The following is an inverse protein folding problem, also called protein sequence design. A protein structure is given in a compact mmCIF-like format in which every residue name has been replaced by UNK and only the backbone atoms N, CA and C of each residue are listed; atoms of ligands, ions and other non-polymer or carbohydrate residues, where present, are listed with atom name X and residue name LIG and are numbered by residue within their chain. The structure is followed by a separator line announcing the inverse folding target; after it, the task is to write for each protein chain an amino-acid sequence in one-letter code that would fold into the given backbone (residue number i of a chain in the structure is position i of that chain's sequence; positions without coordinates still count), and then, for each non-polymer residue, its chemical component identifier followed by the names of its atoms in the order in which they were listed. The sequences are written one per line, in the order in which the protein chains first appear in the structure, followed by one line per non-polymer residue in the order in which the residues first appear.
data_IF_053719550544
#
_entry.id   IF_053719550544
#
_cell.length_a   1.000
_cell.length_b   1.000
_cell.length_c   1.000
_cell.angle_alpha   90.00
_cell.angle_beta   90.00
_cell.angle_gamma   90.00
#
_symmetry.space_group_name_H-M   'P 1'
#
loop_
_entity.id
_entity.type
_entity.pdbx_description
1 polymer ?
#
# COMPACT_ATOMS: atom_id res chain seq x y z
N UNK A 1 -23.96 -13.24 45.61
CA UNK A 1 -23.45 -13.37 44.14
C UNK A 1 -23.70 -12.32 42.71
N UNK A 2 -24.39 -11.28 43.00
CA UNK A 2 -24.83 -10.12 42.17
C UNK A 2 -23.69 -9.19 42.25
N UNK A 3 -22.89 -8.89 43.34
CA UNK A 3 -21.85 -7.73 43.34
C UNK A 3 -20.48 -8.65 42.58
N UNK A 4 -20.44 -9.71 42.46
CA UNK A 4 -19.35 -10.41 41.63
C UNK A 4 -19.44 -9.59 40.00
N UNK A 5 -20.57 -10.16 39.18
CA UNK A 5 -20.60 -9.91 38.07
C UNK A 5 -20.75 -8.21 37.57
N UNK A 6 -20.84 -7.18 38.65
CA UNK A 6 -20.93 -5.86 38.30
C UNK A 6 -19.63 -5.48 37.92
N UNK A 7 -18.97 -5.84 38.57
CA UNK A 7 -17.82 -5.27 38.95
C UNK A 7 -16.80 -5.72 37.88
N UNK A 8 -16.79 -7.18 36.99
CA UNK A 8 -16.42 -7.03 35.45
C UNK A 8 -16.62 -6.36 35.03
N UNK A 9 -18.06 -5.87 34.73
CA UNK A 9 -18.33 -4.67 33.61
C UNK A 9 -17.50 -3.71 33.68
N UNK A 10 -16.46 -3.26 34.08
CA UNK A 10 -15.82 -1.50 34.38
C UNK A 10 -14.35 -2.11 34.00
N UNK A 11 -13.77 -3.15 34.06
CA UNK A 11 -12.27 -3.14 33.73
C UNK A 11 -12.05 -3.05 32.91
N UNK A 12 -11.13 -2.28 32.55
CA UNK A 12 -10.39 -2.08 30.98
C UNK A 12 -9.65 -2.73 30.62
N UNK A 13 -9.90 -3.81 29.99
CA UNK A 13 -9.11 -4.83 29.76
C UNK A 13 -7.99 -4.51 28.77
N UNK A 14 -7.97 -3.61 28.09
CA UNK A 14 -6.70 -3.04 27.77
C UNK A 14 -5.56 -2.20 28.59
N UNK A 15 -5.99 -1.53 30.11
CA UNK A 15 -5.17 -0.99 31.25
C UNK A 15 -3.89 -1.42 31.07
N UNK A 16 -3.09 -0.24 30.84
CA UNK A 16 -1.22 -0.27 31.13
C UNK A 16 -0.90 -1.60 30.08
N UNK A 17 -1.53 -2.10 28.96
CA UNK A 17 -0.95 -3.13 27.39
C UNK A 17 -0.50 -2.57 26.66
N UNK A 18 0.58 -3.28 26.24
CA UNK A 18 1.52 -2.67 25.22
C UNK A 18 1.05 -3.66 23.91
N UNK A 19 0.87 -3.25 22.47
CA UNK A 19 0.96 -3.56 21.81
C UNK A 19 2.12 -3.43 20.28
N UNK A 20 2.36 -4.16 19.37
CA UNK A 20 3.45 -4.40 18.28
C UNK A 20 2.13 -4.24 17.24
N UNK A 21 3.07 -4.06 16.62
CA UNK A 21 1.98 -3.77 14.76
C UNK A 21 3.10 -4.34 13.98
N UNK A 22 2.99 -4.90 13.02
CA UNK A 22 3.73 -5.95 12.01
C UNK A 22 2.92 -5.80 10.90
N UNK A 23 3.44 -5.28 10.10
CA UNK A 23 2.77 -5.31 8.29
C UNK A 23 3.82 -5.48 7.67
N UNK A 24 3.19 -6.80 6.56
CA UNK A 24 3.53 -7.18 5.49
C UNK A 24 2.86 -6.61 3.76
N UNK A 25 3.53 -6.23 3.12
CA UNK A 25 2.54 -6.06 1.74
C UNK A 25 2.90 -4.68 1.45
N UNK A 26 1.26 -4.40 0.82
CA UNK A 26 1.24 -3.05 0.32
C UNK A 26 0.87 -2.01 1.29
N UNK A 27 0.34 -1.02 0.66
CA UNK A 27 -0.69 0.49 1.81
C UNK A 27 -1.31 0.12 2.16
N UNK A 28 -2.86 -0.28 1.50
CA UNK A 28 -3.67 -1.04 2.32
C UNK A 28 -3.68 -2.04 3.51
N UNK A 29 -2.69 -2.78 3.60
CA UNK A 29 -2.41 -3.80 4.64
C UNK A 29 -1.68 -2.60 5.54
N UNK A 30 -0.69 -1.74 5.74
CA UNK A 30 -0.37 -0.31 6.35
C UNK A 30 -1.44 0.25 6.60
N UNK A 31 -2.30 0.61 5.91
CA UNK A 31 -3.73 1.75 6.19
C UNK A 31 -4.25 1.40 7.61
N UNK A 32 -4.65 -0.14 7.28
CA UNK A 32 -5.68 -1.11 7.97
C UNK A 32 -4.72 -1.00 9.72
N UNK A 33 -3.63 -1.75 9.25
CA UNK A 33 -2.74 -2.12 10.60
C UNK A 33 -2.85 -0.45 11.33
N UNK A 34 -2.80 0.57 11.16
CA UNK A 34 -2.47 1.78 11.59
C UNK A 34 -3.66 1.95 12.22
N UNK A 35 -4.81 1.85 11.47
CA UNK A 35 -6.20 2.09 12.10
C UNK A 35 -6.59 1.13 13.37
N UNK A 36 -5.99 -0.46 13.41
CA UNK A 36 -5.82 -1.19 14.35
C UNK A 36 -5.39 -0.08 15.63
N UNK A 37 -4.53 0.25 15.39
CA UNK A 37 -3.29 0.72 16.38
C UNK A 37 -3.99 2.04 16.69
N UNK A 38 -4.86 3.01 16.12
CA UNK A 38 -5.18 4.22 16.49
C UNK A 38 -6.70 3.93 17.66
N UNK A 39 -7.01 2.84 16.81
CA UNK A 39 -8.41 2.71 17.64
C UNK A 39 -7.49 1.64 19.12
N UNK A 40 -7.21 0.94 19.40
CA UNK A 40 -6.54 0.02 20.37
C UNK A 40 -6.10 1.46 21.27
N UNK A 41 -5.37 2.32 20.29
CA UNK A 41 -4.40 3.68 21.38
C UNK A 41 -5.77 4.58 22.20
N UNK A 42 -7.23 4.50 21.41
CA UNK A 42 -8.58 5.29 22.15
C UNK A 42 -8.78 4.51 23.58
N UNK A 43 -8.38 2.97 23.64
CA UNK A 43 -8.73 2.24 24.77
C UNK A 43 -7.19 2.53 26.07
N UNK A 44 -6.33 2.86 25.65
CA UNK A 44 -5.22 3.26 26.57
C UNK A 44 -3.88 2.37 25.99
N UNK A 45 -4.04 1.67 24.79
CA UNK A 45 -2.93 0.67 24.79
C UNK A 45 -1.75 0.96 24.45
N UNK A 46 -1.08 1.58 24.45
CA UNK A 46 0.58 2.11 24.12
C UNK A 46 1.10 1.11 23.24
N UNK A 47 2.29 1.52 22.53
CA UNK A 47 2.54 1.13 21.18
C UNK A 47 4.42 0.83 22.07
N UNK A 48 4.48 -0.36 22.17
CA UNK A 48 5.96 -1.18 22.58
C UNK A 48 6.97 -0.63 21.91
N UNK A 49 8.09 -0.36 22.79
CA UNK A 49 9.35 0.20 22.30
C UNK A 49 10.44 -1.20 21.55
N UNK A 50 11.00 -0.52 21.16
CA UNK A 50 12.35 -1.08 20.55
C UNK A 50 13.35 -2.16 22.16
N UNK A 51 12.77 -3.48 22.35
CA UNK A 51 13.36 -3.99 23.47
C UNK A 51 12.20 -4.35 24.53
N UNK A 52 11.05 -3.64 24.48
CA UNK A 52 9.99 -4.50 25.23
C UNK A 52 9.54 -5.33 24.73
N UNK A 53 8.69 -5.97 25.93
CA UNK A 53 7.96 -7.28 25.37
C UNK A 53 6.17 -6.80 25.22
N UNK A 54 5.16 -7.34 24.28
CA UNK A 54 4.20 -6.83 24.22
C UNK A 54 3.15 -7.48 25.10
N UNK A 55 2.29 -7.17 25.25
CA UNK A 55 1.17 -8.00 25.69
C UNK A 55 0.06 -8.22 24.41
N UNK A 56 0.13 -7.86 23.62
CA UNK A 56 -0.67 -7.82 22.02
C UNK A 56 0.41 -7.83 21.11
N UNK A 57 0.50 -8.96 19.90
CA UNK A 57 0.94 -8.64 18.79
C UNK A 57 -0.21 -9.02 17.59
N UNK A 58 -0.26 -7.55 16.60
CA UNK A 58 -1.10 -7.76 15.36
C UNK A 58 -0.20 -7.81 14.03
N UNK A 59 -0.36 -8.60 13.63
CA UNK A 59 0.31 -9.15 11.94
C UNK A 59 -0.28 -9.19 10.76
N UNK A 60 -0.33 -8.04 9.73
CA UNK A 60 -1.46 -8.00 8.85
C UNK A 60 -0.37 -8.54 7.38
N UNK A 61 -0.83 -9.72 7.01
CA UNK A 61 0.25 -10.28 6.28
C UNK A 61 0.06 -10.00 4.47
N UNK A 62 1.08 -10.91 3.89
CA UNK A 62 0.76 -10.61 2.63
C UNK A 62 0.76 -11.86 1.59
N UNK A 63 0.58 -11.81 0.65
CA UNK A 63 0.36 -13.39 -0.07
C UNK A 63 0.57 -13.32 -1.81
N UNK A 64 1.20 -12.04 -1.97
CA UNK A 64 0.87 -11.91 -3.77
C UNK A 64 2.03 -12.91 -4.08
N UNK A 65 3.52 -13.14 -3.32
CA UNK A 65 4.29 -14.16 -3.93
C UNK A 65 4.69 -15.15 -2.71
N UNK A 66 5.65 -16.32 -3.26
CA UNK A 66 5.40 -17.23 -2.48
C UNK A 66 6.94 -16.98 -1.24
N UNK A 67 7.80 -15.91 -1.48
CA UNK A 67 8.50 -15.27 -1.02
C UNK A 67 7.95 -14.13 0.04
N UNK A 68 6.53 -13.77 0.08
CA UNK A 68 5.68 -12.86 0.91
C UNK A 68 5.15 -14.02 1.75
N UNK A 69 4.91 -14.89 1.85
CA UNK A 69 4.47 -15.88 2.66
C UNK A 69 5.73 -16.90 3.30
N UNK A 70 6.69 -16.75 2.68
CA UNK A 70 7.87 -17.09 3.26
C UNK A 70 8.32 -15.97 4.71
N UNK A 71 8.43 -14.65 3.97
CA UNK A 71 8.45 -13.01 4.96
C UNK A 71 7.77 -13.74 5.66
N UNK A 72 6.18 -13.98 5.82
CA UNK A 72 4.99 -13.80 6.94
C UNK A 72 5.13 -15.10 7.80
N UNK A 73 5.76 -16.46 7.30
CA UNK A 73 6.10 -17.11 8.38
C UNK A 73 7.26 -16.67 9.28
N UNK A 74 7.99 -16.19 8.66
CA UNK A 74 9.16 -15.57 9.69
C UNK A 74 8.94 -14.74 10.82
N UNK A 75 8.26 -13.54 10.52
CA UNK A 75 7.68 -12.65 10.90
C UNK A 75 6.76 -13.15 12.20
N UNK A 76 5.87 -14.30 11.97
CA UNK A 76 5.24 -14.67 13.23
C UNK A 76 6.33 -15.30 14.01
N UNK A 77 6.74 -16.13 13.41
CA UNK A 77 8.02 -16.63 14.22
C UNK A 77 8.64 -15.55 15.31
N UNK A 78 9.32 -14.73 14.74
CA UNK A 78 10.09 -14.00 15.25
C UNK A 78 9.16 -13.25 16.19
N UNK A 79 7.73 -12.75 16.14
CA UNK A 79 7.45 -11.84 17.14
C UNK A 79 6.92 -12.81 18.21
N UNK A 80 6.52 -14.24 17.82
CA UNK A 80 6.52 -15.30 19.09
C UNK A 80 7.17 -15.54 19.99
N UNK A 81 8.56 -15.21 19.48
CA UNK A 81 9.77 -15.29 20.24
C UNK A 81 10.39 -14.10 21.00
N UNK A 82 10.25 -13.20 20.43
CA UNK A 82 10.57 -11.91 20.97
C UNK A 82 9.28 -11.43 22.00
N UNK A 83 8.10 -11.59 22.33
CA UNK A 83 7.28 -11.08 23.04
C UNK A 83 6.64 -12.63 23.54
N UNK A 84 7.21 -13.54 24.31
CA UNK A 84 6.38 -14.55 25.19
C UNK A 84 5.55 -14.26 26.06
N UNK A 85 3.94 -14.69 25.94
CA UNK A 85 3.15 -14.62 26.61
C UNK A 85 2.17 -13.57 25.88
N UNK A 86 2.60 -13.02 24.64
CA UNK A 86 1.59 -11.66 24.03
C UNK A 86 0.63 -12.91 23.10
N UNK A 87 -0.81 -11.82 23.37
CA UNK A 87 -1.69 -12.41 22.44
C UNK A 87 -1.20 -12.52 21.04
N UNK A 88 -1.42 -12.94 19.97
CA UNK A 88 -0.98 -13.58 18.83
C UNK A 88 -2.43 -13.23 17.57
N UNK A 89 -2.09 -11.92 17.40
CA UNK A 89 -3.58 -12.12 15.92
C UNK A 89 -2.52 -12.10 14.73
N UNK A 90 -3.32 -12.54 13.48
CA UNK A 90 -2.99 -12.78 12.62
C UNK A 90 -3.53 -12.38 11.54
N UNK A 91 -3.35 -11.26 10.72
CA UNK A 91 -4.82 -10.92 9.84
C UNK A 91 -4.35 -10.77 7.97
N UNK A 92 -4.68 -10.68 7.28
CA UNK A 92 -4.32 -10.11 5.68
C UNK A 92 -3.94 -11.06 4.83
N UNK A 93 -3.71 -10.66 3.80
CA UNK A 93 -4.02 -11.97 2.34
C UNK A 93 -3.43 -13.81 2.91
N UNK A 94 -2.36 -13.69 3.48
CA UNK A 94 -1.91 -14.95 3.50
C UNK A 94 -2.79 -15.68 4.50
N UNK A 95 -3.29 -15.06 5.71
CA UNK A 95 -4.33 -15.32 6.55
C UNK A 95 -5.59 -16.23 5.90
N UNK A 96 -6.06 -15.39 5.25
CA UNK A 96 -7.02 -15.46 4.65
C UNK A 96 -7.70 -16.68 3.25
N UNK A 97 -5.91 -17.02 3.15
CA UNK A 97 -5.76 -18.05 2.00
C UNK A 97 -5.17 -19.07 2.64
N UNK A 98 -5.06 -19.18 4.14
CA UNK A 98 -4.49 -20.50 4.65
C UNK A 98 -4.65 -20.33 5.74
N UNK A 99 -5.52 -20.20 6.19
CA UNK A 99 -6.16 -19.99 7.79
C UNK A 99 -5.60 -21.44 8.32
N UNK A 100 -5.81 -22.31 7.89
CA UNK A 100 -5.69 -23.70 8.65
C UNK A 100 -4.06 -23.29 8.75
N UNK A 101 -3.10 -23.47 8.13
CA UNK A 101 -2.44 -23.56 7.93
C UNK A 101 -1.04 -22.03 9.12
N UNK A 102 -1.61 -21.08 9.37
CA UNK A 102 -1.24 -19.80 10.13
C UNK A 102 -1.66 -20.20 11.59
N UNK A 103 -3.40 -21.00 11.52
CA UNK A 103 -3.71 -20.88 12.97
C UNK A 103 -2.69 -22.25 13.65
N UNK A 104 -2.53 -22.91 12.88
CA UNK A 104 -1.55 -24.37 13.14
C UNK A 104 -0.05 -23.93 13.71
N UNK A 105 0.42 -22.88 13.60
CA UNK A 105 1.80 -21.97 13.77
C UNK A 105 2.21 -22.13 15.03
N UNK A 106 2.85 -22.43 16.18
CA UNK A 106 2.82 -21.87 17.47
C UNK A 106 3.19 -20.87 17.95
N UNK A 107 2.27 -20.43 19.13
CA UNK A 107 2.16 -19.23 19.68
C UNK A 107 1.17 -18.44 18.45
N UNK A 108 0.31 -18.64 17.72
CA UNK A 108 -0.25 -17.83 17.42
C UNK A 108 -2.28 -18.26 17.97
N UNK A 109 -2.30 -17.57 18.67
CA UNK A 109 -4.11 -17.26 19.07
C UNK A 109 -5.40 -17.40 18.28
N UNK A 110 -5.12 -16.10 17.57
CA UNK A 110 -6.61 -15.76 16.47
C UNK A 110 -6.15 -15.68 15.52
N UNK A 111 -6.59 -16.29 14.09
CA UNK A 111 -6.49 -15.40 12.86
C UNK A 111 -7.97 -14.99 12.30
N UNK A 112 -7.45 -14.03 11.58
CA UNK A 112 -8.80 -13.29 11.21
C UNK A 112 -8.77 -12.97 9.92
N UNK A 113 -9.30 -13.03 8.86
CA UNK A 113 -9.92 -13.28 7.86
C UNK A 113 -10.29 -11.67 7.13
N UNK A 114 -10.13 -11.64 5.62
CA UNK A 114 -10.53 -10.31 5.09
C UNK A 114 -11.72 -9.71 5.71
N UNK A 115 -12.81 -10.59 5.95
CA UNK A 115 -14.03 -9.89 6.50
C UNK A 115 -14.06 -9.34 7.73
N UNK A 116 -13.51 -10.09 8.88
CA UNK A 116 -13.28 -9.80 10.20
C UNK A 116 -12.13 -8.80 10.45
N UNK A 117 -11.71 -8.00 9.70
CA UNK A 117 -10.72 -6.94 9.93
C UNK A 117 -11.21 -5.88 11.08
N UNK A 118 -12.33 -5.44 10.73
CA UNK A 118 -13.06 -4.77 11.42
C UNK A 118 -13.60 -4.87 12.84
N UNK A 119 -13.27 -6.23 13.14
CA UNK A 119 -13.40 -6.82 14.47
C UNK A 119 -12.44 -7.14 14.96
N UNK A 120 -10.81 -6.77 14.83
CA UNK A 120 -10.02 -7.38 15.42
C UNK A 120 -9.93 -6.45 16.88
N UNK A 121 -10.26 -5.11 17.42
CA UNK A 121 -10.11 -4.85 18.65
C UNK A 121 -10.85 -5.61 18.93
N UNK A 122 -12.45 -5.68 18.81
CA UNK A 122 -13.27 -6.79 19.85
C UNK A 122 -12.72 -8.24 20.04
N UNK A 123 -12.49 -8.63 18.94
CA UNK A 123 -11.50 -10.00 19.37
C UNK A 123 -10.38 -10.19 19.91
N UNK A 124 -9.29 -8.96 20.17
CA UNK A 124 -8.20 -8.91 21.32
C UNK A 124 -9.10 -8.32 22.50
N UNK A 125 -10.37 -7.88 22.99
CA UNK A 125 -11.08 -7.59 23.81
C UNK A 125 -11.20 -9.09 24.33
N UNK A 126 -12.37 -9.61 23.81
CA UNK A 126 -12.65 -11.32 24.19
C UNK A 126 -11.64 -11.39 24.52
N UNK A 127 -10.67 -12.17 23.86
CA UNK A 127 -9.55 -12.95 24.32
C UNK A 127 -8.67 -12.54 25.63
N UNK A 128 -8.71 -11.17 25.75
CA UNK A 128 -8.24 -10.87 26.71
C UNK A 128 -8.66 -11.08 28.08
N UNK A 129 -10.05 -10.97 28.21
CA UNK A 129 -11.32 -11.17 29.32
C UNK A 129 -11.49 -12.60 29.35
N UNK A 130 -10.86 -14.03 28.55
CA UNK A 130 -10.55 -14.94 28.83
C UNK A 130 -9.69 -15.32 29.69
N UNK A 131 -9.93 -16.42 30.94
CA UNK A 131 -8.86 -16.64 31.77
C UNK A 131 -7.35 -17.39 30.87
N UNK A 132 -6.71 -17.71 31.40
CA UNK A 132 -5.42 -18.01 30.76
C UNK A 132 -5.46 -19.92 29.99
N UNK A 133 -6.40 -20.85 31.10
CA UNK A 133 -7.24 -21.77 30.47
C UNK A 133 -7.35 -21.83 29.20
N UNK A 134 -8.23 -21.30 28.97
CA UNK A 134 -9.41 -20.83 28.11
C UNK A 134 -9.21 -20.73 27.02
N UNK A 135 -7.69 -19.31 27.26
CA UNK A 135 -6.97 -19.12 26.11
C UNK A 135 -6.95 -19.87 25.15
N UNK A 136 -6.17 -20.98 26.36
CA UNK A 136 -5.54 -21.86 25.52
C UNK A 136 -6.14 -22.57 24.68
N UNK A 137 -6.91 -23.33 25.47
CA UNK A 137 -7.94 -24.15 25.00
C UNK A 137 -8.65 -23.80 23.41
N UNK A 138 -8.73 -22.42 23.17
CA UNK A 138 -9.05 -21.49 22.30
C UNK A 138 -8.10 -21.46 21.11
N UNK A 139 -6.92 -21.42 21.70
CA UNK A 139 -5.81 -21.28 20.49
C UNK A 139 -6.29 -21.66 19.48
N UNK A 140 -5.55 -21.56 18.43
CA UNK A 140 -5.23 -21.86 16.97
C UNK A 140 -6.71 -21.89 16.39
N UNK A 141 -7.50 -20.79 16.39
CA UNK A 141 -8.65 -20.77 16.14
C UNK A 141 -8.40 -19.56 14.99
N UNK A 142 -9.62 -19.95 14.23
CA UNK A 142 -9.63 -19.22 12.46
C UNK A 142 -11.08 -18.41 12.19
N UNK A 143 -11.11 -17.28 12.27
CA UNK A 143 -12.92 -17.12 11.95
C UNK A 143 -11.91 -16.38 10.66
N UNK A 144 -12.75 -17.15 9.00
CA UNK A 144 -13.20 -16.42 8.49
C UNK A 144 -13.95 -16.62 7.59
N UNK A 145 -13.78 -16.17 5.79
CA UNK A 145 -15.49 -16.51 5.43
C UNK A 145 -15.27 -17.03 3.68
N UNK A 146 -15.71 -17.96 3.49
CA UNK A 146 -15.47 -17.83 1.80
C UNK A 146 -15.65 -16.85 1.04
N UNK A 147 -14.43 -16.83 0.34
CA UNK A 147 -14.02 -15.42 -0.66
C UNK A 147 -15.35 -14.92 -1.30
N UNK A 148 -16.47 -15.65 -1.38
CA UNK A 148 -17.98 -14.84 -2.24
C UNK A 148 -18.45 -14.71 -1.28
N UNK A 149 -18.05 -14.62 0.14
CA UNK A 149 -19.15 -14.19 1.27
C UNK A 149 -18.64 -12.85 1.97
N UNK A 150 -17.14 -12.39 1.35
CA UNK A 150 -16.60 -11.16 2.12
C UNK A 150 -17.66 -10.15 1.43
N UNK A 151 -17.81 -9.56 2.73
CA UNK A 151 -18.94 -7.81 1.90
C UNK A 151 -18.16 -6.85 3.04
N UNK A 152 -18.11 -6.99 4.05
CA UNK A 152 -17.10 -6.21 5.02
C UNK A 152 -16.15 -5.12 4.12
N UNK A 153 -16.47 -3.97 4.27
CA UNK A 153 -15.47 -2.70 3.62
C UNK A 153 -14.85 -2.01 5.60
N UNK A 154 -13.75 -2.04 5.70
CA UNK A 154 -13.05 -1.24 6.78
C UNK A 154 -12.72 -0.61 6.40
N UNK A 155 -13.35 0.53 6.77
CA UNK A 155 -12.32 1.92 6.62
C UNK A 155 -10.89 2.13 6.85
N UNK A 156 -10.40 2.69 6.73
CA UNK A 156 -8.64 2.77 7.20
C UNK A 156 -8.31 4.10 6.46
N UNK A 157 -7.31 4.66 7.30
CA UNK A 157 -6.62 6.02 7.15
C UNK A 157 -5.29 5.58 8.15
N UNK A 158 -4.15 5.34 7.83
CA UNK A 158 -2.85 5.97 8.39
C UNK A 158 -2.78 7.06 9.21
N UNK A 159 -2.55 6.87 10.50
CA UNK A 159 -2.34 8.02 11.07
C UNK A 159 -1.02 8.15 12.02
N UNK A 160 -0.53 9.17 11.80
CA UNK A 160 1.01 9.57 12.67
C UNK A 160 2.26 8.74 12.45
N UNK A 161 2.52 7.83 11.74
CA UNK A 161 3.15 6.38 11.53
C UNK A 161 4.58 6.69 10.80
N UNK A 162 3.57 7.75 9.73
CA UNK A 162 4.63 8.48 8.40
C UNK A 162 3.76 9.96 7.84
N UNK A 163 4.98 10.12 7.34
CA UNK A 163 4.38 12.06 6.99
C UNK A 163 3.27 11.83 5.94
N UNK A 164 3.67 10.84 5.24
CA UNK A 164 2.78 10.60 3.87
C UNK A 164 1.10 9.23 4.42
N UNK A 165 0.27 9.89 4.97
CA UNK A 165 -1.24 8.99 5.27
C UNK A 165 -1.69 8.31 3.92
N UNK A 166 -1.69 7.02 4.13
CA UNK A 166 -2.86 6.56 3.56
C UNK A 166 -4.23 5.81 3.47
N UNK A 167 -5.04 6.46 2.69
CA UNK A 167 -6.92 6.95 2.46
C UNK A 167 -6.78 5.35 2.01
N UNK A 168 -7.56 4.23 2.69
CA UNK A 168 -8.16 3.02 1.92
C UNK A 168 -9.38 3.45 1.51
N UNK A 169 -9.65 3.83 -0.18
CA UNK A 169 -11.41 3.80 -0.34
C UNK A 169 -11.60 2.78 -0.93
N UNK A 170 -11.30 2.05 -1.60
CA UNK A 170 -11.06 0.36 -2.63
C UNK A 170 -10.67 -0.91 -2.01
N UNK A 171 -11.37 -1.60 -2.02
CA UNK A 171 -10.59 -3.17 -1.14
C UNK A 171 -11.41 -4.21 -2.27
N UNK A 172 -10.71 -5.36 -2.48
CA UNK A 172 -11.36 -6.30 -3.67
C UNK A 172 -10.76 -6.44 -4.98
N UNK A 173 -11.34 -6.99 -5.89
CA UNK A 173 -11.18 -6.70 -7.31
C UNK A 173 -12.05 -8.04 -7.80
N UNK A 174 -12.90 -7.38 -9.34
CA UNK A 174 -13.18 -8.18 -10.23
C UNK A 174 -12.66 -8.37 -11.44
N UNK A 175 -11.25 -8.24 -11.11
CA UNK A 175 -11.00 -8.23 -12.68
C UNK A 175 -10.52 -10.06 -12.75
N UNK A 176 -10.02 -10.95 -11.66
CA UNK A 176 -9.58 -12.28 -12.28
C UNK A 176 -8.46 -12.10 -13.14
N UNK A 177 -7.31 -11.46 -12.97
CA UNK A 177 -6.26 -11.88 -13.87
C UNK A 177 -5.70 -13.06 -13.96
N UNK A 178 -4.97 -13.73 -15.09
CA UNK A 178 -5.13 -15.13 -14.35
C UNK A 178 -3.76 -15.60 -13.42
N UNK A 179 -3.00 -14.50 -13.24
CA UNK A 179 -2.18 -14.85 -12.56
C UNK A 179 -2.16 -13.99 -10.86
N UNK A 180 -3.07 -13.46 -10.62
CA UNK A 180 -3.64 -12.82 -9.28
C UNK A 180 -4.11 -13.73 -8.35
N UNK A 181 -4.03 -13.67 -7.32
CA UNK A 181 -4.78 -14.16 -6.01
C UNK A 181 -4.98 -13.14 -5.01
N UNK A 182 -5.30 -12.05 -5.61
CA UNK A 182 -5.78 -10.85 -4.77
C UNK A 182 -7.41 -11.19 -5.29
N UNK A 183 -8.23 -11.41 -5.79
CA UNK A 183 -9.73 -11.60 -6.18
C UNK A 183 -10.16 -12.75 -4.83
N UNK A 184 -9.11 -13.99 -4.40
CA UNK A 184 -9.10 -14.51 -3.53
C UNK A 184 -9.07 -14.67 -2.11
N UNK A 185 -8.72 -13.57 -2.25
CA UNK A 185 -7.68 -12.91 -0.65
C UNK A 185 -8.23 -12.00 -0.03
N UNK A 186 -8.94 -11.28 -1.22
CA UNK A 186 -9.54 -9.72 -0.71
C UNK A 186 -11.08 -9.74 -1.28
N UNK A 187 -11.83 -10.91 -2.01
CA UNK A 187 -13.24 -10.47 -2.52
C UNK A 187 -13.75 -9.99 -3.60
N UNK A 188 -14.86 -9.60 -3.73
CA UNK A 188 -15.31 -9.00 -4.60
C UNK A 188 -15.05 -7.49 -4.57
N UNK A 189 -14.60 -6.50 -5.51
CA UNK A 189 -14.55 -4.94 -5.60
C UNK A 189 -16.09 -4.30 -4.51
N UNK A 190 -15.44 -3.53 -3.57
CA UNK A 190 -16.13 -2.71 -2.67
C UNK A 190 -15.09 -1.98 -2.14
N UNK A 191 -16.90 -0.47 -1.21
CA UNK A 191 -15.35 0.68 -1.28
C UNK A 191 -16.48 1.44 -0.03
N UNK A 192 -15.66 2.08 0.60
CA UNK A 192 -16.27 3.03 1.70
C UNK A 192 -17.50 4.01 0.66
N UNK A 193 -18.34 4.74 1.52
CA UNK A 193 -19.08 5.94 0.87
C UNK A 193 -18.12 7.18 1.01
N UNK A 194 -18.23 8.49 -0.06
CA UNK A 194 -17.64 9.15 0.18
C UNK A 194 -17.61 10.45 1.19
N UNK A 195 -19.04 9.91 1.66
CA UNK A 195 -19.08 10.83 3.88
C UNK A 195 -18.01 9.93 4.19
N UNK A 196 -18.34 8.92 4.28
CA UNK A 196 -17.17 8.36 5.51
C UNK A 196 -15.85 8.31 5.08
N UNK A 197 -15.45 8.78 3.71
CA UNK A 197 -14.14 8.65 3.65
C UNK A 197 -13.50 10.39 3.11
N UNK A 198 -14.39 11.39 3.06
CA UNK A 198 -14.28 12.51 3.42
C UNK A 198 -14.24 12.75 4.78
N UNK A 199 -14.67 12.20 6.08
CA UNK A 199 -14.89 12.21 7.25
C UNK A 199 -13.22 11.37 7.67
N UNK A 200 -12.38 10.57 7.29
CA UNK A 200 -11.42 10.16 7.52
C UNK A 200 -10.48 11.14 6.93
N UNK A 201 -10.61 11.97 5.93
CA UNK A 201 -9.83 12.38 5.23
C UNK A 201 -9.76 14.22 6.44
N UNK A 202 -10.44 14.72 6.69
CA UNK A 202 -10.84 15.43 7.63
C UNK A 202 -10.21 15.18 9.23
N UNK A 203 -10.48 13.89 9.57
CA UNK A 203 -9.37 13.84 10.88
C UNK A 203 -8.06 13.16 10.56
N UNK A 204 -7.74 13.22 9.57
CA UNK A 204 -6.04 13.39 8.34
C UNK A 204 -5.84 14.68 8.75
N UNK A 205 -6.37 15.68 8.78
CA UNK A 205 -5.83 16.91 8.12
C UNK A 205 -5.90 17.20 9.74
N UNK A 206 -7.13 17.27 10.63
CA UNK A 206 -6.95 17.83 12.16
C UNK A 206 -5.39 16.89 12.46
N UNK A 207 -5.25 15.66 12.51
CA UNK A 207 -3.78 14.97 12.80
C UNK A 207 -2.67 15.57 12.39
N UNK A 208 -3.01 16.22 11.12
CA UNK A 208 -1.72 17.01 10.36
C UNK A 208 -1.49 16.62 9.29
N UNK A 209 -1.89 16.00 9.08
CA UNK A 209 -1.49 15.23 7.42
C UNK A 209 -0.98 16.60 6.14
N UNK A 210 -0.38 16.73 5.65
CA UNK A 210 -0.19 17.17 4.83
C UNK A 210 -0.54 16.33 3.58
N UNK A 211 0.16 15.45 2.88
CA UNK A 211 -0.53 14.77 1.91
C UNK A 211 -0.59 13.37 2.30
N UNK A 212 -2.09 12.99 1.75
CA UNK A 212 -2.76 11.54 1.50
C UNK A 212 -2.54 11.16 0.14
N UNK A 213 -2.25 9.66 0.03
CA UNK A 213 -2.16 8.75 -0.64
C UNK A 213 -3.48 8.25 -0.81
N UNK A 214 -4.04 8.17 -2.14
CA UNK A 214 -5.21 7.53 -2.09
C UNK A 214 -5.16 5.57 -2.34
N UNK A 215 -5.37 4.87 -1.70
CA UNK A 215 -5.04 3.49 -1.81
C UNK A 215 -6.39 2.67 -2.25
N UNK A 216 -6.42 1.11 -2.49
CA UNK A 216 -7.03 0.64 -2.76
C UNK A 216 -6.34 -0.62 -3.53
N UNK A 217 -7.17 -1.71 -4.11
CA UNK A 217 -6.40 -2.87 -4.88
C UNK A 217 -7.04 -2.95 -6.37
N UNK A 218 -7.75 -1.93 -6.61
CA UNK A 218 -7.92 -1.22 -8.08
C UNK A 218 -9.15 0.00 -7.48
N UNK A 219 -8.74 0.94 -7.46
CA UNK A 219 -9.22 2.41 -7.18
C UNK A 219 -10.36 2.79 -7.52
N UNK A 220 -9.73 2.57 -9.31
CA UNK A 220 -11.11 3.01 -10.30
C UNK A 220 -12.13 2.45 -10.80
N UNK A 221 -12.38 1.27 -10.06
CA UNK A 221 -13.85 0.51 -9.48
C UNK A 221 -14.52 0.57 -8.52
N UNK A 222 -13.83 2.17 -7.99
CA UNK A 222 -14.54 2.81 -6.55
C UNK A 222 -16.42 3.31 -7.22
N UNK A 223 -17.01 3.01 -6.12
CA UNK A 223 -18.14 3.28 -6.77
C UNK A 223 -19.26 2.27 -7.04
N UNK A 224 -18.73 1.16 -7.18
CA UNK A 224 -19.37 0.14 -7.92
C UNK A 224 -20.58 -0.88 -6.96
N UNK A 225 -20.22 -0.46 -5.41
CA UNK A 225 -20.95 -0.97 -3.90
C UNK A 225 -22.15 0.18 -3.84
N UNK A 226 -21.70 1.60 -3.81
CA UNK A 226 -22.21 2.40 -3.70
C UNK A 226 -23.14 3.14 -4.39
N UNK A 227 -22.68 3.00 -6.08
CA UNK A 227 -23.52 4.19 -6.66
C UNK A 227 -22.64 5.53 -7.01
N UNK A 228 -21.89 5.40 -6.11
CA UNK A 228 -21.21 6.50 -6.20
C UNK A 228 -20.23 6.29 -7.88
N UNK A 229 -19.20 7.75 -8.07
CA UNK A 229 -18.07 7.50 -9.28
C UNK A 229 -16.63 7.67 -8.31
N UNK A 230 -15.81 7.35 -8.65
CA UNK A 230 -14.53 7.76 -8.52
C UNK A 230 -13.95 9.39 -8.41
N UNK A 231 -14.61 9.85 -9.49
CA UNK A 231 -14.02 11.49 -10.15
C UNK A 231 -15.11 12.34 -8.83
N UNK A 232 -16.04 11.64 -8.29
CA UNK A 232 -16.78 12.28 -7.52
C UNK A 232 -16.26 12.33 -5.80
N UNK A 233 -15.68 11.28 -5.90
CA UNK A 233 -14.86 11.03 -4.66
C UNK A 233 -13.66 12.10 -4.51
N UNK A 234 -12.79 12.09 -5.82
CA UNK A 234 -11.81 12.89 -5.90
C UNK A 234 -12.52 14.70 -5.68
N UNK A 235 -13.53 15.31 -6.42
CA UNK A 235 -14.24 16.35 -6.10
C UNK A 235 -14.00 16.81 -4.70
N UNK A 236 -14.57 15.69 -3.95
CA UNK A 236 -15.17 15.86 -2.63
C UNK A 236 -13.90 15.53 -1.43
N UNK A 237 -12.43 14.90 -2.09
CA UNK A 237 -11.52 15.08 -1.37
C UNK A 237 -10.57 16.05 -1.41
N UNK A 238 -10.93 16.66 -2.74
CA UNK A 238 -10.55 18.20 -3.32
C UNK A 238 -11.13 19.67 -2.44
N UNK A 239 -11.92 19.20 -1.74
CA UNK A 239 -12.46 20.17 -0.55
C UNK A 239 -12.20 20.36 0.68
N UNK A 240 -11.55 19.27 0.84
CA UNK A 240 -10.91 19.04 2.45
C UNK A 240 -9.84 19.90 2.51
N UNK A 241 -10.16 20.86 3.60
CA UNK A 241 -9.39 21.53 4.34
C UNK A 241 -8.16 21.07 5.20
N UNK A 242 -7.14 21.70 4.84
CA UNK A 242 -5.45 21.63 6.26
C UNK A 242 -5.25 20.01 4.96
N UNK A 243 -5.19 19.64 3.85
CA UNK A 243 -4.84 18.41 3.16
C UNK A 243 -4.48 19.58 1.85
N UNK A 244 -2.81 19.64 2.00
CA UNK A 244 -2.41 20.09 1.04
C UNK A 244 -2.07 19.33 -0.46
N UNK A 245 -1.67 17.57 -0.34
CA UNK A 245 -1.70 17.25 -1.25
C UNK A 245 -2.47 15.57 -1.67
N UNK A 246 -2.89 15.51 -2.69
CA UNK A 246 -3.79 14.07 -2.75
C UNK A 246 -2.10 13.39 -4.00
N UNK A 247 -2.52 12.17 -3.71
CA UNK A 247 -2.03 11.36 -4.78
C UNK A 247 -2.62 10.17 -5.23
N UNK A 248 -3.32 9.98 -6.40
CA UNK A 248 -3.78 8.41 -7.20
C UNK A 248 -2.50 7.55 -6.65
N UNK A 249 -3.04 6.79 -6.03
CA UNK A 249 -2.14 5.35 -6.52
C UNK A 249 -2.62 4.52 -7.28
N UNK A 250 -2.10 3.00 -7.40
CA UNK A 250 -2.48 2.16 -8.73
C UNK A 250 -3.61 2.55 -9.23
N UNK A 251 -4.16 2.49 -10.73
CA UNK A 251 -5.37 3.04 -11.31
C UNK A 251 -5.27 2.62 -12.77
N UNK A 252 -6.13 1.40 -12.73
CA UNK A 252 -5.69 0.49 -14.19
C UNK A 252 -6.42 1.20 -15.27
N UNK A 253 -5.55 1.47 -16.80
CA UNK A 253 -5.30 2.32 -17.70
C UNK A 253 -6.91 2.54 -18.30
N UNK A 254 -7.66 1.70 -17.98
CA UNK A 254 -8.99 1.84 -18.76
C UNK A 254 -10.36 2.03 -17.84
N UNK A 255 -10.23 2.46 -16.47
CA UNK A 255 -10.27 3.31 -15.28
C UNK A 255 -10.05 4.49 -15.56
N UNK A 256 -8.57 4.84 -15.42
CA UNK A 256 -8.35 6.07 -15.82
C UNK A 256 -8.83 7.16 -16.84
N UNK A 257 -10.47 7.24 -16.51
CA UNK A 257 -10.84 8.21 -17.78
C UNK A 257 -10.57 9.64 -17.88
N UNK A 258 -10.39 10.29 -19.04
CA UNK A 258 -9.99 11.46 -19.56
C UNK A 258 -10.88 12.73 -18.56
N UNK A 259 -11.76 12.64 -18.07
CA UNK A 259 -12.46 13.44 -16.96
C UNK A 259 -11.50 13.33 -15.56
N UNK A 260 -11.15 12.47 -14.88
CA UNK A 260 -10.40 11.96 -14.23
C UNK A 260 -9.26 12.68 -14.83
N UNK A 261 -8.61 12.40 -15.61
CA UNK A 261 -6.98 13.30 -16.11
C UNK A 261 -7.08 14.35 -16.01
N UNK A 262 -8.20 15.26 -16.52
CA UNK A 262 -8.71 16.41 -16.43
C UNK A 262 -9.19 17.34 -15.13
N UNK A 263 -9.59 16.48 -14.86
CA UNK A 263 -10.35 16.81 -13.23
C UNK A 263 -8.37 16.95 -12.06
N UNK A 264 -7.52 16.15 -12.32
CA UNK A 264 -6.46 16.58 -11.93
C UNK A 264 -5.57 17.25 -12.26
N UNK A 265 -5.40 17.36 -13.54
CA UNK A 265 -5.09 18.42 -14.18
C UNK A 265 -5.39 19.67 -13.66
N UNK A 266 -6.32 20.48 -13.34
CA UNK A 266 -7.34 21.86 -13.13
C UNK A 266 -7.10 21.70 -11.61
N UNK A 267 -7.06 20.49 -10.78
CA UNK A 267 -6.80 20.44 -8.97
C UNK A 267 -5.32 21.49 -8.51
N UNK A 268 -6.03 21.75 -7.58
CA UNK A 268 -4.68 22.46 -6.91
C UNK A 268 -4.15 21.62 -5.88
N UNK A 269 -4.58 20.82 -5.47
CA UNK A 269 -4.41 19.95 -4.53
C UNK A 269 -3.97 17.76 -4.63
N UNK A 270 -4.73 17.98 -6.14
CA UNK A 270 -4.39 16.61 -6.85
C UNK A 270 -2.33 16.42 -7.38
N UNK A 271 -1.68 16.14 -7.07
CA UNK A 271 0.00 16.00 -7.28
C UNK A 271 0.27 15.60 -9.00
N UNK A 272 0.88 16.07 -10.04
CA UNK A 272 1.26 15.87 -10.98
C UNK A 272 2.08 14.53 -11.11
N UNK A 273 1.19 12.94 -10.18
CA UNK A 273 2.00 11.55 -9.86
C UNK A 273 0.89 10.32 -10.45
N UNK A 274 1.51 9.76 -11.11
CA UNK A 274 0.36 8.53 -11.72
C UNK A 274 0.83 7.42 -11.30
N UNK A 275 0.50 6.16 -10.94
CA UNK A 275 0.59 4.85 -10.76
C UNK A 275 0.01 4.42 -11.88
N UNK A 276 -0.12 4.07 -12.69
CA UNK A 276 -0.35 3.07 -13.62
C UNK A 276 0.47 1.45 -14.28
N UNK A 277 -0.50 0.54 -13.92
CA UNK A 277 0.02 -1.01 -13.85
C UNK A 277 -0.30 -1.49 -15.23
N UNK A 278 0.74 -1.53 -16.39
CA UNK A 278 0.72 -2.00 -17.70
C UNK A 278 0.50 -3.57 -17.66
N UNK A 279 1.69 -3.63 -16.53
CA UNK A 279 1.90 -5.63 -16.37
C UNK A 279 2.75 -6.47 -17.51
N UNK A 280 2.58 -5.75 -19.04
CA UNK A 280 3.10 -5.49 -20.15
C UNK A 280 3.17 -5.33 -21.38
N UNK A 281 4.83 -4.96 -22.30
CA UNK A 281 4.47 -4.59 -23.37
C UNK A 281 4.18 -5.09 -24.38
N UNK A 282 3.96 -6.39 -24.26
CA UNK A 282 2.60 -7.31 -25.12
C UNK A 282 1.70 -7.29 -25.46
N UNK A 283 0.70 -7.41 -26.60
CA UNK A 283 -0.83 -7.76 -26.59
C UNK A 283 -1.30 -8.88 -26.45
N UNK A 284 -0.49 -10.00 -26.55
CA UNK A 284 -0.37 -11.01 -26.36
C UNK A 284 -0.23 -11.63 -24.93
N UNK A 285 0.36 -11.14 -24.14
CA UNK A 285 0.84 -11.10 -22.91
C UNK A 285 -0.50 -10.89 -22.48
N UNK A 286 -0.86 -9.33 -22.29
CA UNK A 286 -2.02 -8.75 -21.71
C UNK A 286 -2.89 -9.56 -21.76
N UNK A 287 -3.35 -10.44 -22.88
CA UNK A 287 -4.36 -11.02 -23.79
C UNK A 287 -4.53 -12.44 -22.27
N UNK A 288 -3.36 -12.95 -22.40
CA UNK A 288 -3.18 -14.46 -21.50
C UNK A 288 -3.16 -13.62 -19.95
N UNK A 289 -3.21 -12.84 -20.15
CA UNK A 289 -3.40 -12.45 -18.23
C UNK A 289 -4.90 -11.84 -17.84
N UNK A 290 -5.78 -11.88 -18.95
CA UNK A 290 -6.77 -11.56 -18.65
C UNK A 290 -6.77 -9.93 -18.93
N UNK A 291 -6.19 -8.94 -19.15
CA UNK A 291 -5.87 -7.70 -18.65
C UNK A 291 -7.06 -6.77 -19.82
N UNK A 292 -7.50 -5.93 -19.28
CA UNK A 292 -9.27 -5.21 -19.85
C UNK A 292 -8.80 -4.11 -20.55
N UNK A 293 -7.55 -4.03 -21.24
CA UNK A 293 -7.10 -3.16 -22.14
C UNK A 293 -5.67 -3.63 -22.36
N UNK A 294 -5.16 -2.66 -24.03
CA UNK A 294 -4.07 -3.49 -24.93
C UNK A 294 -2.84 -2.25 -24.56
N UNK A 295 -1.78 -2.65 -25.86
CA UNK A 295 -0.54 -1.52 -25.33
C UNK A 295 -1.40 0.03 -26.03
N UNK A 296 -2.03 0.08 -27.00
CA UNK A 296 -2.55 1.22 -27.31
C UNK A 296 -3.47 1.95 -26.55
N UNK A 297 -4.13 1.76 -25.76
CA UNK A 297 -5.11 2.18 -25.19
C UNK A 297 -4.36 2.54 -23.72
N UNK A 298 -3.03 1.40 -23.39
CA UNK A 298 -1.96 2.46 -22.68
C UNK A 298 -1.37 3.54 -22.68
N UNK A 299 -0.79 3.76 -23.84
CA UNK A 299 -0.39 4.50 -24.55
C UNK A 299 -0.66 5.63 -24.54
N UNK A 300 -1.93 5.95 -25.51
CA UNK A 300 -3.28 7.21 -25.56
C UNK A 300 -3.39 7.55 -24.16
N UNK A 301 -3.54 6.92 -22.60
CA UNK A 301 -3.04 7.41 -21.30
C UNK A 301 -2.48 7.85 -20.61
N UNK A 302 -1.15 7.69 -20.81
CA UNK A 302 0.24 8.30 -20.80
C UNK A 302 0.47 9.43 -21.46
N UNK A 303 0.37 9.35 -22.57
CA UNK A 303 0.09 10.93 -23.84
C UNK A 303 -1.15 11.74 -23.33
N UNK A 304 -1.65 11.51 -22.95
CA UNK A 304 -2.87 12.27 -22.65
C UNK A 304 -2.67 12.75 -21.26
N UNK A 305 -2.30 11.83 -19.91
CA UNK A 305 -1.65 12.48 -18.86
C UNK A 305 -0.63 13.47 -19.14
N UNK A 306 0.25 13.79 -20.08
CA UNK A 306 1.29 14.53 -20.27
C UNK A 306 1.00 15.47 -20.64
N UNK A 307 -0.02 15.64 -21.69
CA UNK A 307 -0.77 16.61 -22.56
C UNK A 307 -0.98 17.70 -21.50
N UNK A 308 -1.97 16.88 -20.59
CA UNK A 308 -2.27 18.07 -19.57
C UNK A 308 -1.28 18.32 -18.72
N UNK A 309 -0.59 17.28 -17.93
CA UNK A 309 0.56 17.78 -16.67
C UNK A 309 1.52 16.93 -17.44
N UNK A 310 2.43 18.17 -18.18
CA UNK A 310 3.18 17.45 -18.74
C UNK A 310 5.12 17.37 -17.48
N UNK A 311 4.53 17.86 -16.51
CA UNK A 311 5.37 17.38 -15.69
C UNK A 311 5.49 16.55 -14.45
N UNK A 312 4.21 15.34 -15.02
CA UNK A 312 3.61 14.15 -14.62
C UNK A 312 4.45 13.28 -13.73
N UNK A 313 4.91 12.64 -13.36
CA UNK A 313 5.48 11.48 -12.87
C UNK A 313 4.71 10.36 -12.93
N UNK A 314 4.89 9.11 -14.38
CA UNK A 314 4.37 8.26 -14.26
C UNK A 314 5.01 7.04 -14.06
N UNK A 315 4.74 5.95 -13.06
CA UNK A 315 4.91 4.99 -12.11
C UNK A 315 4.19 4.10 -13.28
N UNK A 316 4.96 3.25 -13.34
CA UNK A 316 4.32 1.73 -14.42
C UNK A 316 4.97 0.58 -13.63
N UNK A 317 3.61 -0.28 -13.47
CA UNK A 317 4.38 -1.77 -13.12
C UNK A 317 4.18 -2.65 -13.90
N UNK A 318 5.14 -3.63 -14.10
CA UNK A 318 5.18 -4.35 -14.99
C UNK A 318 5.87 -5.87 -14.50
N UNK A 319 5.29 -7.27 -15.12
CA UNK A 319 5.29 -8.60 -14.56
C UNK A 319 6.80 -9.02 -15.31
N UNK A 320 7.59 -9.68 -15.22
CA UNK A 320 8.54 -10.48 -16.24
C UNK A 320 8.18 -11.82 -15.86
N UNK A 321 8.33 -12.63 -17.08
CA UNK A 321 8.73 -13.85 -16.97
C UNK A 321 7.34 -14.69 -16.72
N UNK A 322 5.94 -13.84 -17.19
CA UNK A 322 5.39 -14.69 -16.70
C UNK A 322 4.53 -15.68 -18.01
N UNK A 323 3.91 -16.90 -17.46
CA UNK A 323 3.51 -17.71 -18.38
C UNK A 323 3.15 -17.46 -20.03
N UNK A 324 3.69 -17.94 -20.73
CA UNK A 324 3.24 -17.60 -22.16
C UNK A 324 3.71 -16.88 -22.93
N UNK A 325 5.03 -16.32 -21.95
CA UNK A 325 6.12 -15.16 -22.42
C UNK A 325 7.56 -15.39 -23.34
N UNK A 326 7.17 -15.95 -24.35
CA UNK A 326 8.08 -15.90 -25.18
C UNK A 326 9.43 -15.00 -25.54
N UNK A 327 10.57 -15.12 -26.07
CA UNK A 327 11.77 -14.43 -26.30
C UNK A 327 11.50 -13.25 -27.10
N UNK A 328 10.63 -13.72 -28.22
CA UNK A 328 9.95 -12.70 -28.90
C UNK A 328 8.75 -11.71 -28.25
N UNK A 329 7.98 -11.96 -28.02
CA UNK A 329 6.93 -11.64 -26.88
C UNK A 329 7.72 -10.45 -26.06
N UNK A 330 8.67 -11.19 -25.38
CA UNK A 330 9.69 -10.39 -23.77
C UNK A 330 10.57 -8.87 -25.08
N UNK A 331 11.09 -9.40 -26.26
CA UNK A 331 11.61 -7.86 -26.99
C UNK A 331 10.81 -7.35 -27.70
N UNK A 332 9.46 -7.91 -27.88
CA UNK A 332 8.19 -6.45 -28.27
C UNK A 332 7.62 -5.70 -27.01
N UNK A 333 7.65 -6.85 -26.02
CA UNK A 333 7.14 -5.99 -24.49
C UNK A 333 8.60 -4.92 -24.35
N UNK A 334 9.39 -5.35 -24.23
CA UNK A 334 10.98 -4.16 -24.33
C UNK A 334 11.07 -3.27 -25.17
N UNK A 335 10.52 -3.11 -26.51
CA UNK A 335 10.92 -2.61 -26.94
C UNK A 335 10.20 -1.27 -27.21
N UNK A 336 8.74 -1.89 -26.46
CA UNK A 336 7.30 -0.87 -26.44
C UNK A 336 7.52 -0.39 -25.30
N UNK A 337 7.76 -0.70 -23.72
CA UNK A 337 8.10 -0.31 -22.73
C UNK A 337 9.38 0.90 -23.24
N UNK A 338 10.33 0.39 -23.62
CA UNK A 338 11.29 1.47 -24.42
C UNK A 338 11.05 2.83 -24.83
N UNK A 339 10.19 2.78 -25.97
CA UNK A 339 9.14 4.10 -26.72
C UNK A 339 8.40 4.54 -25.46
N UNK A 340 8.03 4.48 -24.78
CA UNK A 340 6.86 5.39 -23.70
C UNK A 340 7.44 6.65 -22.68
N UNK A 341 7.42 7.65 -22.73
CA UNK A 341 7.65 8.69 -22.24
C UNK A 341 6.96 8.64 -20.73
N UNK A 342 7.28 7.84 -19.82
CA UNK A 342 7.06 7.05 -18.15
C UNK A 342 8.31 7.54 -17.63
N UNK A 343 8.22 7.52 -16.09
CA UNK A 343 8.97 7.94 -15.38
C UNK A 343 10.12 7.00 -14.75
N UNK A 344 9.23 6.16 -14.62
CA UNK A 344 10.08 4.74 -13.72
C UNK A 344 8.78 3.50 -13.96
N UNK A 345 9.66 2.36 -13.95
CA UNK A 345 9.27 0.61 -13.83
C UNK A 345 9.33 -0.03 -12.24
N UNK A 346 8.43 -0.39 -12.06
CA UNK A 346 8.18 -1.46 -11.28
C UNK A 346 8.41 -2.74 -11.73
N UNK A 347 9.52 -3.77 -11.35
CA UNK A 347 9.75 -4.75 -11.88
C UNK A 347 9.53 -5.66 -11.16
N UNK A 348 8.45 -7.03 -11.70
CA UNK A 348 8.25 -7.53 -10.43
C UNK A 348 7.87 -8.92 -11.42
N UNK A 349 9.07 -9.96 -10.50
CA UNK A 349 9.94 -11.12 -11.44
C UNK A 349 8.40 -11.91 -11.09
N UNK A 350 7.82 -12.39 -12.10
CA UNK A 350 6.57 -13.79 -12.06
C UNK A 350 6.49 -14.54 -10.88
N UNK A 351 5.49 -14.63 -9.89
CA UNK A 351 5.89 -16.15 -9.43
C UNK A 351 4.46 -16.80 -9.14
N UNK A 352 4.71 -17.95 -9.71
CA UNK A 352 3.51 -18.58 -9.60
C UNK A 352 2.41 -19.33 -8.85
N UNK A 353 1.35 -19.11 -8.50
CA UNK A 353 0.70 -18.88 -7.42
C UNK A 353 -0.06 -20.28 -7.52
N UNK A 354 -0.76 -21.19 -6.65
CA UNK A 354 -1.17 -22.18 -6.49
C UNK A 354 -2.74 -21.74 -6.69
N UNK A 355 -3.76 -22.73 -7.53
CA UNK A 355 -4.87 -22.28 -7.92
C UNK A 355 -5.26 -20.90 -8.74
N UNK A 356 -4.23 -20.29 -9.36
CA UNK A 356 -4.24 -19.60 -10.55
C UNK A 356 -4.21 -20.26 -11.77
N UNK A 357 -5.51 -19.47 -12.88
CA UNK A 357 -5.66 -20.06 -13.89
C UNK A 357 -3.98 -19.81 -15.08
N UNK A 358 -2.89 -19.06 -14.82
CA UNK A 358 -2.10 -18.73 -15.24
C UNK A 358 -1.02 -20.08 -15.23
N UNK A 359 -1.44 -20.92 -14.09
CA UNK A 359 -0.65 -22.34 -14.56
C UNK A 359 -0.86 -23.00 -15.62
N UNK A 360 -2.28 -22.98 -15.31
CA UNK A 360 -2.46 -23.76 -17.05
C UNK A 360 -1.46 -23.28 -18.57
N UNK A 361 -1.62 -21.91 -18.34
CA UNK A 361 -0.72 -21.67 -19.75
C UNK A 361 0.55 -22.60 -20.11
N UNK A 362 0.41 -22.94 -21.40
CA UNK A 362 1.96 -23.61 -21.61
C UNK A 362 2.98 -22.58 -21.69
N UNK A 363 4.16 -22.76 -21.88
CA UNK A 363 5.73 -22.12 -21.97
C UNK A 363 5.62 -21.71 -20.52
N UNK A 364 6.93 -22.25 -19.75
CA UNK A 364 7.01 -21.71 -18.59
C UNK A 364 8.77 -21.00 -18.63
N UNK A 365 8.53 -19.70 -18.32
CA UNK A 365 9.98 -18.89 -18.47
C UNK A 365 11.07 -19.60 -17.71
N UNK A 366 12.34 -20.15 -17.74
CA UNK A 366 13.45 -20.27 -16.76
C UNK A 366 13.90 -19.52 -16.01
N UNK A 367 14.22 -19.75 -14.54
CA UNK A 367 14.55 -19.03 -13.78
C UNK A 367 15.66 -17.73 -13.49
N UNK A 368 16.56 -18.71 -14.82
CA UNK A 368 17.78 -17.98 -14.88
C UNK A 368 17.25 -17.11 -16.26
N UNK A 369 16.71 -17.17 -17.04
CA UNK A 369 15.85 -15.76 -18.10
C UNK A 369 15.22 -15.43 -17.69
N UNK A 370 14.15 -15.77 -16.58
CA UNK A 370 13.66 -14.61 -15.98
C UNK A 370 14.17 -13.67 -15.28
N UNK A 371 15.48 -14.02 -14.77
CA UNK A 371 16.54 -13.20 -13.93
C UNK A 371 16.78 -12.30 -15.04
N UNK A 372 17.67 -12.26 -16.47
CA UNK A 372 18.20 -12.01 -17.02
C UNK A 372 17.32 -10.49 -17.60
N UNK A 373 15.81 -11.61 -17.98
CA UNK A 373 14.89 -10.37 -18.81
C UNK A 373 14.19 -9.10 -17.38
N UNK A 374 14.16 -9.68 -16.13
CA UNK A 374 13.98 -8.58 -15.11
C UNK A 374 14.99 -7.93 -14.64
N UNK A 375 16.45 -7.92 -14.85
CA UNK A 375 17.74 -7.19 -14.94
C UNK A 375 17.08 -6.03 -15.97
N UNK A 376 17.08 -6.69 -17.25
CA UNK A 376 16.86 -5.69 -18.59
C UNK A 376 15.75 -4.36 -18.23
N UNK A 377 14.77 -4.83 -17.87
CA UNK A 377 13.88 -3.59 -17.50
C UNK A 377 14.07 -2.98 -16.41
N UNK A 378 14.99 -3.49 -15.17
CA UNK A 378 15.36 -2.38 -14.21
C UNK A 378 16.79 -1.76 -14.80
N UNK A 379 17.65 -1.88 -15.50
CA UNK A 379 18.50 -0.78 -16.74
C UNK A 379 17.74 0.26 -17.05
N UNK A 380 16.59 -0.09 -18.06
CA UNK A 380 15.64 0.37 -18.43
C UNK A 380 15.36 1.49 -17.63
N UNK A 381 14.23 0.68 -16.47
CA UNK A 381 13.96 1.85 -15.53
C UNK A 381 15.22 2.89 -14.97
N UNK A 382 16.31 2.04 -14.52
CA UNK A 382 16.84 3.20 -13.90
C UNK A 382 17.40 4.41 -14.90
N UNK A 383 17.80 4.16 -16.20
CA UNK A 383 18.15 5.13 -17.02
C UNK A 383 16.76 6.21 -17.37
N UNK A 384 15.49 5.79 -17.50
CA UNK A 384 14.54 6.49 -17.76
C UNK A 384 14.51 7.41 -16.22
N UNK A 385 14.57 6.90 -15.40
CA UNK A 385 14.63 7.25 -14.16
C UNK A 385 15.61 9.06 -13.88
N UNK A 386 16.72 8.17 -14.47
CA UNK A 386 17.67 9.01 -14.26
C UNK A 386 17.82 10.52 -15.21
N UNK A 387 16.94 10.27 -16.57
CA UNK A 387 16.34 10.92 -17.26
C UNK A 387 15.29 12.14 -16.80
N UNK A 388 14.27 11.26 -16.58
CA UNK A 388 13.65 12.69 -15.78
C UNK A 388 13.64 13.07 -14.96
N UNK A 389 14.52 13.22 -13.87
CA UNK A 389 15.32 13.72 -12.66
C UNK A 389 15.80 14.67 -13.00
N UNK A 390 16.81 14.43 -14.19
CA UNK A 390 18.34 15.42 -15.06
C UNK A 390 17.25 16.88 -15.43
N UNK A 391 16.20 16.69 -16.20
CA UNK A 391 14.70 17.72 -16.31
C UNK A 391 14.73 18.43 -14.96
N UNK A 392 14.87 18.45 -14.17
CA UNK A 392 14.44 19.43 -12.92
C UNK A 392 16.18 19.36 -12.00
N UNK A 393 17.23 19.42 -12.83
CA UNK A 393 18.38 19.78 -12.21
C UNK A 393 18.36 21.15 -12.62
N UNK A 394 18.69 22.35 -11.61
CA UNK A 394 18.49 23.69 -11.27
C UNK A 394 17.15 24.39 -11.19
N UNK A 395 16.11 23.73 -11.48
CA UNK A 395 14.45 24.48 -11.32
C UNK A 395 14.36 23.79 -9.57
N UNK A 396 13.24 25.11 -8.89
CA UNK A 396 12.80 25.29 -7.77
C UNK A 396 11.51 24.26 -7.37
N UNK A 397 11.15 23.12 -6.56
CA UNK A 397 10.06 22.97 -6.37
C UNK A 397 9.73 22.50 -5.26
N UNK A 398 8.52 22.46 -4.73
CA UNK A 398 8.16 22.31 -3.71
C UNK A 398 8.18 20.73 -3.02
N UNK A 399 8.67 21.15 -1.73
CA UNK A 399 9.36 19.53 -1.81
C UNK A 399 8.69 19.19 -0.19
N UNK A 400 7.87 18.06 0.44
CA UNK A 400 7.27 17.52 1.44
C UNK A 400 8.47 16.63 2.34
N UNK A 401 9.07 17.34 3.34
CA UNK A 401 9.83 16.59 4.03
C UNK A 401 9.76 15.28 4.97
N UNK A 402 9.97 14.59 4.98
CA UNK A 402 9.64 13.13 5.83
C UNK A 402 10.22 12.96 6.73
N UNK A 403 10.03 12.31 7.79
CA UNK A 403 10.51 12.36 8.99
C UNK A 403 11.92 11.74 9.33
N UNK A 404 12.56 12.13 9.84
CA UNK A 404 14.58 11.63 9.69
C UNK A 404 14.96 11.40 11.35
N UNK A 405 15.61 10.40 11.14
CA UNK A 405 16.70 10.39 12.45
C UNK A 405 17.79 11.02 12.05
N UNK A 406 18.50 11.54 11.25
CA UNK A 406 18.58 12.09 10.90
C UNK A 406 18.62 14.09 11.27
N UNK A 407 19.58 14.15 12.61
CA UNK A 407 19.45 16.05 12.93
C UNK A 407 19.76 16.95 11.94
N UNK A 408 20.58 16.41 10.97
CA UNK A 408 20.86 17.31 9.84
C UNK A 408 20.57 17.55 8.40
N UNK A 409 20.21 16.09 7.89
CA UNK A 409 19.54 15.82 6.63
C UNK A 409 18.46 15.05 6.88
N UNK A 410 17.71 15.25 5.66
CA UNK A 410 16.18 14.91 5.57
C UNK A 410 15.88 14.25 4.11
N UNK A 411 15.14 13.88 4.06
CA UNK A 411 14.74 13.47 3.02
C UNK A 411 13.15 13.64 2.50
N UNK A 412 12.38 14.26 1.05
CA UNK A 412 11.39 14.52 0.60
C UNK A 412 11.19 14.23 -0.53
N UNK A 413 9.50 14.31 -1.10
CA UNK A 413 9.26 14.00 -2.04
C UNK A 413 8.88 15.52 -3.05
N UNK A 414 9.39 15.93 -4.02
CA UNK A 414 8.73 17.23 -4.67
C UNK A 414 6.76 16.84 -5.07
N UNK A 415 6.32 17.95 -5.27
CA UNK A 415 4.65 17.70 -6.17
C UNK A 415 4.71 16.46 -7.44
N UNK A 416 5.75 16.79 -7.86
CA UNK A 416 5.77 15.39 -9.11
C UNK A 416 6.79 14.21 -8.50
N UNK A 417 7.07 13.66 -7.22
CA UNK A 417 7.45 12.61 -6.90
C UNK A 417 8.71 12.49 -7.33
N UNK A 418 9.80 13.70 -7.67
CA UNK A 418 11.11 13.51 -7.20
C UNK A 418 11.80 12.71 -5.81
N UNK A 419 12.33 12.24 -5.37
CA UNK A 419 13.15 12.22 -4.11
C UNK A 419 14.52 13.10 -4.02
N UNK A 420 14.10 13.97 -2.90
CA UNK A 420 15.32 15.15 -3.01
C UNK A 420 15.82 14.86 -1.59
N UNK A 421 17.08 14.69 -1.58
CA UNK A 421 18.15 15.31 0.14
C UNK A 421 18.61 16.37 0.22
N UNK A 422 18.14 17.05 1.90
CA UNK A 422 18.09 17.97 2.32
C UNK A 422 19.33 17.97 3.38
N UNK A 423 20.47 18.72 3.21
CA UNK A 423 21.35 19.37 4.27
C UNK A 423 20.51 20.38 5.13
N UNK A 424 19.94 19.90 6.44
CA UNK A 424 18.95 21.91 6.70
C UNK A 424 20.54 22.57 7.03
N UNK A 425 20.72 23.95 6.70
CA UNK A 425 20.98 24.80 7.11
C UNK A 425 21.14 25.23 8.80
N UNK A 426 22.32 25.59 9.46
CA UNK A 426 22.47 25.90 10.09
C UNK A 426 21.83 26.08 11.31
N UNK A 427 21.29 25.83 12.23
CA UNK A 427 20.53 26.25 13.26
C UNK A 427 18.91 25.95 12.90
N UNK A 428 18.78 25.07 11.69
CA UNK A 428 17.47 24.50 11.84
C UNK A 428 18.10 22.98 12.32
N UNK A 429 16.77 22.24 12.98
CA UNK A 429 16.54 20.80 12.83
C UNK A 429 15.67 19.73 12.07
N UNK A 430 15.89 18.91 12.40
CA UNK A 430 14.90 18.03 11.42
C UNK A 430 13.59 17.88 12.26
N UNK A 431 13.25 17.81 13.47
CA UNK A 431 12.70 18.11 14.27
C UNK A 431 11.32 19.34 14.26
N UNK A 432 12.15 20.39 13.52
CA UNK A 432 11.55 21.69 13.72
C UNK A 432 10.38 21.78 11.82
N UNK A 433 10.87 21.22 11.42
CA UNK A 433 10.92 21.21 9.79
C UNK A 433 9.85 19.80 9.26
N UNK A 434 9.88 19.00 10.10
CA UNK A 434 9.26 17.44 9.53
C UNK A 434 7.93 18.00 9.39
N UNK A 435 7.48 16.85 8.43
CA UNK A 435 5.82 17.27 7.80
C UNK A 435 5.99 18.88 7.41
N UNK A 436 7.12 19.48 6.92
CA UNK A 436 6.50 20.47 6.45
C UNK A 436 6.79 20.45 4.70
N UNK A 437 6.27 21.98 4.18
CA UNK A 437 6.33 21.73 2.75
C UNK A 437 7.21 23.22 2.28
N UNK A 438 8.39 22.38 1.84
CA UNK A 438 9.82 23.87 1.42
C UNK A 438 9.75 24.15 0.22
N UNK A 439 10.12 24.92 -0.05
CA UNK A 439 10.65 25.45 -1.91
C UNK A 439 12.30 25.04 -1.75
N UNK A 440 12.49 24.12 -2.98
CA UNK A 440 13.70 23.67 -2.73
C UNK A 440 14.61 23.93 -4.26
N UNK A 441 15.54 24.02 -4.20
CA UNK A 441 16.41 24.23 -5.61
C UNK A 441 17.06 22.83 -5.49
N UNK A 442 16.47 22.14 -6.85
CA UNK A 442 17.22 20.80 -7.11
C UNK A 442 18.62 21.17 -8.01
N UNK A 443 19.33 20.13 -7.03
CA UNK A 443 20.83 20.18 -7.84
C UNK A 443 21.48 19.20 -8.24
N UNK A 444 22.32 18.13 -8.33
CA UNK A 444 22.71 16.90 -8.76
C UNK A 444 22.63 15.55 -7.72
N UNK A 445 22.79 14.90 -8.15
CA UNK A 445 22.41 13.61 -7.41
C UNK A 445 23.56 13.64 -6.46
N UNK A 446 22.89 12.89 -5.30
CA UNK A 446 23.86 12.20 -4.15
C UNK A 446 24.69 11.50 -4.75
N UNK A 447 25.74 11.24 -3.63
CA UNK A 447 26.52 9.94 -3.41
C UNK A 447 25.89 8.89 -4.09
N UNK A 448 24.97 8.95 -3.38
CA UNK A 448 24.78 6.99 -3.26
C UNK A 448 23.41 7.08 -4.72
N UNK A 449 23.50 8.33 -5.62
CA UNK A 449 22.61 7.91 -6.79
C UNK A 449 21.22 7.83 -7.08
N UNK A 450 20.73 8.21 -5.56
CA UNK A 450 19.20 7.67 -4.93
C UNK A 450 18.18 8.78 -5.22
N UNK A 451 18.85 10.15 -4.94
CA UNK A 451 18.18 11.28 -5.05
C UNK A 451 18.80 12.97 -5.22
N UNK A 452 17.95 13.40 -5.42
CA UNK A 452 18.94 14.52 -5.78
C UNK A 452 18.97 15.36 -4.80
N UNK A 453 20.18 16.29 -4.72
CA UNK A 453 20.70 17.40 -3.74
C UNK A 453 19.28 18.18 -4.05
N UNK A 454 18.86 19.00 -2.62
CA UNK A 454 18.47 20.44 -2.58
C UNK A 454 18.89 21.42 -1.38
N UNK A 455 18.46 22.36 -1.74
CA UNK A 455 18.94 23.44 -1.16
C UNK A 455 17.51 24.20 -0.99
N UNK A 456 17.23 24.42 0.22
CA UNK A 456 16.27 25.16 0.72
C UNK A 456 16.24 26.39 0.29
N UNK A 457 14.84 27.48 0.13
CA UNK A 457 15.14 28.33 -0.76
C UNK A 457 13.92 29.38 0.16
N UNK A 458 14.43 30.78 0.67
CA UNK A 458 13.76 31.74 1.82
C UNK A 458 12.32 32.03 0.87
#
# INVERSE_FOLDING_TARGET
MSDILCNFACMNVFEDKKAVYYTLGCKLNFAETSSVGAELKKYGVSTARKGEIADICVINTCSVTEVADSKCRQAIHRLVRNHPGALVIVTGCYAQLKPEQVSAMEGVDLVLGSNEKGQIVEAIKERLMMMPEERKLAAHEYRTVRTADIRNFMPSCSCGDRTRYFLKVQDGCDYYCTYCTIPFARGRSRNGSIGMLVSQAQEAAMAGAKEIVITGVNIGDFGKSTGESFLDLLKALDQVQGIERYRISSIEPNLLTDEVIQFCAQSRTFMPHFHIPLQSGSDEVLRLMRRKYDTALFRSKVERVLELMPDAFIGVDTIVGTRGETEDLFQEAYEYMASLPVAQYHVFPYSERPGTKALEIPHKVRPEEKKLRTQKILDLSESITRDFYNRYIGKVRPVLLEHSKSKHTMHGFTDNYIRVEINLPEGMTSDKVDNTIVDVLLGDWNEEGTALRGEVKD
#
